data_IF_433321066756
#
_entry.id   IF_433321066756
#
_cell.length_a   1.000
_cell.length_b   1.000
_cell.length_c   1.000
_cell.angle_alpha   90.00
_cell.angle_beta   90.00
_cell.angle_gamma   90.00
#
_symmetry.space_group_name_H-M   'P 1'
#
loop_
_entity.id
_entity.type
_entity.pdbx_description
1 polymer ?
#
# COMPACT_ATOMS: atom_id res chain seq x y z
N UNK A 1 7.32 -13.92 11.75
CA UNK A 1 6.14 -14.05 11.96
C UNK A 1 6.22 -16.00 11.08
N UNK A 2 5.53 -16.48 11.37
CA UNK A 2 5.06 -17.62 9.92
C UNK A 2 4.11 -17.33 9.36
N UNK A 3 4.33 -17.46 7.95
CA UNK A 3 3.44 -17.01 6.65
C UNK A 3 3.19 -18.27 6.55
N UNK A 4 3.22 -19.69 6.31
CA UNK A 4 2.21 -20.37 5.94
C UNK A 4 1.17 -20.73 6.48
N UNK A 5 -0.12 -20.49 5.67
CA UNK A 5 -1.38 -20.67 6.50
C UNK A 5 -1.80 -19.44 6.94
N UNK A 6 -1.06 -18.17 7.33
CA UNK A 6 -1.74 -17.20 7.92
C UNK A 6 -2.39 -16.23 6.55
N UNK A 7 -3.67 -15.32 7.13
CA UNK A 7 -4.16 -14.78 6.16
C UNK A 7 -3.79 -13.14 6.08
N UNK A 8 -3.14 -13.08 4.80
CA UNK A 8 -3.10 -11.89 4.42
C UNK A 8 -3.54 -10.72 3.43
N UNK A 9 -4.73 -9.44 4.17
CA UNK A 9 -5.54 -8.78 3.59
C UNK A 9 -3.96 -7.31 2.88
N UNK A 10 -4.39 -7.42 1.41
CA UNK A 10 -3.99 -6.33 0.44
C UNK A 10 -4.73 -5.11 -0.15
N UNK A 11 -4.63 -3.90 0.49
CA UNK A 11 -5.57 -2.94 -0.14
C UNK A 11 -5.07 -2.96 -2.09
N UNK A 12 -5.87 -2.60 -2.74
CA UNK A 12 -5.28 -2.49 -3.88
C UNK A 12 -4.29 -3.77 -4.76
N UNK A 13 -5.08 -4.85 -3.71
CA UNK A 13 -4.20 -6.24 -4.33
C UNK A 13 -4.34 -6.82 -5.94
N UNK A 14 -5.38 -6.06 -6.60
CA UNK A 14 -5.83 -6.86 -8.03
C UNK A 14 -4.58 -6.61 -8.68
N UNK A 15 -3.81 -5.78 -8.62
CA UNK A 15 -2.80 -4.99 -9.80
C UNK A 15 -1.26 -4.56 -9.23
N UNK A 16 -0.19 -4.41 -9.78
CA UNK A 16 0.83 -3.45 -9.66
C UNK A 16 1.66 -4.21 -8.36
N UNK A 17 2.14 -2.98 -7.40
CA UNK A 17 2.86 -3.36 -6.17
C UNK A 17 1.91 -4.26 -5.33
N UNK A 18 0.73 -3.95 -4.93
CA UNK A 18 -0.46 -4.71 -4.31
C UNK A 18 -0.18 -6.40 -4.80
N UNK A 19 -0.70 -6.31 -5.56
CA UNK A 19 -0.47 -8.08 -6.89
C UNK A 19 0.70 -8.44 -6.60
N UNK A 20 1.88 -8.55 -6.58
CA UNK A 20 2.99 -8.72 -6.41
C UNK A 20 3.45 -8.97 -4.86
N UNK A 21 2.93 -8.19 -4.05
CA UNK A 21 2.92 -8.39 -2.58
C UNK A 21 2.42 -9.31 -2.03
N UNK A 22 0.86 -9.78 -2.96
CA UNK A 22 -0.10 -10.55 -2.46
C UNK A 22 0.65 -11.98 -3.05
N UNK A 23 1.43 -11.88 -4.12
CA UNK A 23 2.05 -13.12 -5.17
C UNK A 23 3.33 -13.58 -4.11
N UNK A 24 4.25 -12.48 -3.46
CA UNK A 24 5.02 -13.22 -2.86
C UNK A 24 4.56 -13.90 -1.13
N UNK A 25 3.70 -13.12 -0.93
CA UNK A 25 3.15 -13.91 0.77
C UNK A 25 2.19 -15.47 -0.08
N UNK A 26 1.53 -15.51 -0.53
CA UNK A 26 1.18 -16.62 -1.62
C UNK A 26 1.75 -17.73 -1.28
N UNK A 27 3.26 -17.35 -2.13
CA UNK A 27 4.71 -17.95 -2.78
C UNK A 27 4.77 -18.75 -1.23
N UNK A 28 4.98 -17.61 -0.08
CA UNK A 28 5.29 -18.50 1.50
C UNK A 28 3.80 -19.49 2.03
N UNK A 29 2.83 -19.84 0.97
CA UNK A 29 2.08 -20.57 1.52
C UNK A 29 0.86 -19.43 2.22
N UNK A 30 0.88 -18.04 1.60
CA UNK A 30 -0.37 -17.63 2.95
C UNK A 30 -1.28 -17.73 2.31
N UNK A 31 -2.73 -16.96 3.05
CA UNK A 31 -4.14 -17.15 2.19
C UNK A 31 -4.22 -15.72 1.78
N UNK A 32 -4.97 -15.38 1.01
CA UNK A 32 -5.00 -13.94 0.40
C UNK A 32 -6.34 -13.74 0.22
N UNK A 33 -6.76 -12.49 1.12
CA UNK A 33 -8.06 -11.73 0.72
C UNK A 33 -7.19 -10.30 0.09
N UNK A 34 -7.80 -9.85 -1.20
CA UNK A 34 -7.97 -9.05 -2.22
C UNK A 34 -8.98 -7.83 -2.13
N UNK A 35 -8.58 -6.75 -1.63
CA UNK A 35 -9.60 -5.74 -1.54
C UNK A 35 -9.02 -4.84 -2.70
N UNK A 36 -9.99 -4.33 -3.65
CA UNK A 36 -9.80 -3.11 -4.69
C UNK A 36 -10.76 -2.69 -5.15
N UNK A 37 -11.25 -1.09 -5.58
CA UNK A 37 -11.97 -1.01 -6.45
C UNK A 37 -12.83 -1.69 -7.68
N UNK A 38 -11.91 -1.93 -8.35
CA UNK A 38 -12.02 -2.84 -9.95
C UNK A 38 -12.88 -4.19 -9.67
N UNK A 39 -13.96 -4.52 -9.81
CA UNK A 39 -14.08 -6.04 -9.96
C UNK A 39 -13.27 -6.47 -11.24
N UNK A 40 -13.19 -6.15 -12.31
CA UNK A 40 -12.47 -7.08 -13.32
C UNK A 40 -11.26 -7.13 -13.26
N UNK A 41 -9.89 -6.63 -12.66
CA UNK A 41 -9.08 -6.67 -12.26
C UNK A 41 -8.69 -7.19 -10.72
N UNK A 42 -9.83 -7.57 -9.98
CA UNK A 42 -10.19 -8.72 -8.95
C UNK A 42 -10.13 -10.05 -9.37
N UNK A 43 -11.24 -10.10 -10.46
CA UNK A 43 -11.42 -11.51 -11.59
C UNK A 43 -9.98 -12.16 -11.98
N UNK A 44 -9.74 -11.22 -12.72
CA UNK A 44 -8.55 -11.22 -13.31
C UNK A 44 -7.05 -12.23 -12.39
N UNK A 45 -6.96 -11.44 -11.09
CA UNK A 45 -6.06 -11.39 -9.77
C UNK A 45 -6.65 -13.53 -9.16
N UNK A 46 -7.63 -13.16 -8.99
CA UNK A 46 -8.45 -14.48 -9.09
C UNK A 46 -7.99 -15.92 -9.21
N UNK A 47 -8.08 -15.91 -10.61
CA UNK A 47 -8.00 -16.80 -11.78
C UNK A 47 -6.58 -16.68 -11.48
N UNK A 48 -5.83 -15.76 -12.12
CA UNK A 48 -4.13 -16.37 -11.69
C UNK A 48 -3.69 -17.03 -10.64
N UNK A 49 -3.99 -16.27 -9.62
CA UNK A 49 -3.46 -16.92 -7.95
C UNK A 49 -4.32 -18.44 -8.01
N UNK A 50 -5.52 -18.23 -7.98
CA UNK A 50 -5.71 -19.67 -8.54
C UNK A 50 -5.86 -20.77 -8.88
N UNK A 51 -5.15 -20.61 -10.05
CA UNK A 51 -4.28 -21.08 -11.52
C UNK A 51 -2.34 -21.29 -10.72
N UNK A 52 -2.25 -20.88 -9.66
CA UNK A 52 -1.05 -21.34 -8.89
C UNK A 52 -1.56 -21.95 -7.58
N UNK A 53 -2.64 -22.17 -7.43
CA UNK A 53 -2.76 -22.54 -6.00
C UNK A 53 -2.82 -22.36 -4.98
N UNK A 54 -2.84 -20.64 -4.81
CA UNK A 54 -2.67 -20.19 -3.98
C UNK A 54 -4.65 -19.33 -3.64
N UNK A 55 -4.83 -19.97 -2.23
CA UNK A 55 -6.03 -19.82 -2.04
C UNK A 55 -6.48 -18.36 -1.31
N UNK A 56 -7.58 -17.77 -2.06
CA UNK A 56 -7.64 -16.76 -2.66
C UNK A 56 -9.15 -16.13 -2.43
N UNK A 57 -9.63 -15.15 -1.84
CA UNK A 57 -10.55 -14.71 -2.05
C UNK A 57 -10.58 -12.98 -2.32
N UNK A 58 -11.66 -12.19 -3.08
CA UNK A 58 -11.63 -10.94 -3.31
C UNK A 58 -13.03 -10.31 -3.17
N UNK A 59 -12.27 -9.27 -2.88
CA UNK A 59 -13.45 -8.13 -2.11
C UNK A 59 -13.47 -6.92 -2.59
N UNK A 60 -15.10 -6.42 -3.51
CA UNK A 60 -15.10 -5.18 -3.83
C UNK A 60 -15.12 -3.99 -3.04
N UNK A 61 -14.05 -3.57 -2.93
CA UNK A 61 -14.34 -2.18 -1.43
C UNK A 61 -13.61 -0.89 -2.23
N UNK A 62 -14.41 0.06 -1.44
CA UNK A 62 -13.58 1.33 -1.28
C UNK A 62 -13.02 1.76 -0.24
N UNK A 63 -12.12 1.61 -0.34
CA UNK A 63 -10.99 2.19 1.07
C UNK A 63 -11.41 3.05 1.80
N UNK A 64 -12.23 4.14 1.14
CA UNK A 64 -12.43 5.84 1.34
C UNK A 64 -14.00 5.87 2.42
N UNK A 65 -14.65 4.33 2.36
CA UNK A 65 -15.66 4.15 2.93
C UNK A 65 -16.27 3.32 3.84
N UNK A 66 -15.74 3.67 5.18
CA UNK A 66 -16.02 3.34 6.42
C UNK A 66 -16.53 1.92 6.42
N UNK A 67 -18.03 1.97 6.27
CA UNK A 67 -19.22 1.06 6.34
C UNK A 67 -18.69 -0.16 5.38
N UNK A 68 -18.00 -0.09 4.04
CA UNK A 68 -18.00 -0.81 3.20
C UNK A 68 -16.23 -1.60 4.00
N UNK A 69 -15.59 -0.66 4.06
CA UNK A 69 -14.11 -1.16 5.16
C UNK A 69 -14.56 -2.29 6.49
N UNK A 70 -15.59 -1.72 6.73
CA UNK A 70 -15.85 -2.67 7.94
C UNK A 70 -16.40 -4.01 7.20
N UNK A 71 -17.20 -3.62 6.84
CA UNK A 71 -18.15 -4.99 6.25
C UNK A 71 -17.24 -6.20 5.43
N UNK A 72 -15.87 -5.48 4.65
CA UNK A 72 -15.35 -6.03 4.33
C UNK A 72 -14.53 -6.96 5.15
N UNK A 73 -13.71 -6.41 6.11
CA UNK A 73 -13.09 -6.80 7.45
C UNK A 73 -13.97 -8.58 7.92
N UNK A 74 -15.19 -7.97 8.36
CA UNK A 74 -16.46 -8.90 8.65
C UNK A 74 -16.15 -10.25 7.63
N UNK A 75 -16.50 -9.64 6.58
CA UNK A 75 -16.19 -11.15 5.74
C UNK A 75 -15.09 -12.02 5.70
N UNK A 76 -13.87 -11.25 5.43
CA UNK A 76 -12.57 -11.53 5.27
C UNK A 76 -12.58 -12.88 6.93
N UNK A 77 -13.14 -12.39 8.15
CA UNK A 77 -13.04 -12.86 9.20
C UNK A 77 -14.06 -14.47 9.08
N UNK A 78 -15.10 -13.85 8.75
CA UNK A 78 -16.09 -14.89 8.48
C UNK A 78 -15.36 -16.40 7.40
N UNK A 79 -14.86 -15.60 6.31
CA UNK A 79 -14.44 -16.64 5.23
C UNK A 79 -12.69 -17.60 6.01
N UNK A 80 -12.08 -16.69 6.50
CA UNK A 80 -10.76 -17.11 6.89
C UNK A 80 -10.81 -17.82 8.23
N UNK A 81 -11.35 -16.93 9.13
CA UNK A 81 -11.53 -17.03 10.70
C UNK A 81 -10.72 -16.70 11.06
N UNK A 82 -9.30 -15.60 10.88
CA UNK A 82 -8.65 -14.76 10.83
C UNK A 82 -8.13 -13.76 10.29
N UNK A 83 -7.18 -12.66 10.50
CA UNK A 83 -6.68 -12.26 10.19
C UNK A 83 -4.69 -11.56 10.87
N UNK A 84 -3.99 -12.08 10.09
CA UNK A 84 -2.58 -12.00 10.44
C UNK A 84 -1.58 -10.91 9.61
N UNK A 85 -1.83 -10.48 8.56
CA UNK A 85 -0.52 -9.38 8.11
C UNK A 85 -2.13 -8.46 7.55
N UNK A 86 -1.92 -7.34 7.53
CA UNK A 86 -2.80 -6.05 6.38
C UNK A 86 -1.62 -5.15 5.85
N UNK A 87 -2.15 -5.22 4.42
CA UNK A 87 -1.25 -4.55 3.73
C UNK A 87 -1.78 -3.28 3.15
N UNK A 88 -1.76 -1.94 3.72
CA UNK A 88 -2.36 -0.69 3.01
C UNK A 88 -1.56 -0.62 1.94
N UNK A 89 -1.81 -0.69 0.84
CA UNK A 89 -1.34 -0.59 -0.56
C UNK A 89 -2.36 0.66 -1.32
N UNK A 90 -3.34 0.33 -1.24
CA UNK A 90 -4.39 1.08 -2.46
C UNK A 90 -4.27 2.78 -2.24
N UNK A 91 -4.10 3.17 -3.11
CA UNK A 91 -3.97 4.82 -3.21
C UNK A 91 -4.20 5.33 -4.73
N UNK A 92 -3.95 6.74 -4.79
CA UNK A 92 -4.36 7.44 -6.09
C UNK A 92 -2.93 8.30 -6.17
N UNK A 93 -3.18 8.48 -7.49
CA UNK A 93 -2.23 10.09 -8.13
C UNK A 93 -3.28 10.84 -8.50
N UNK A 94 -3.02 12.25 -7.74
CA UNK A 94 -3.71 13.90 -8.46
C UNK A 94 -2.97 14.87 -8.90
N UNK A 95 -1.89 14.91 -9.24
CA UNK A 95 -0.80 15.89 -9.18
C UNK A 95 -1.31 17.19 -9.61
N UNK A 96 -0.36 17.66 -9.13
CA UNK A 96 -1.36 19.62 -9.46
C UNK A 96 -0.31 20.57 -8.20
N UNK A 97 0.23 21.73 -9.02
CA UNK A 97 1.03 23.04 -8.33
C UNK A 97 0.16 23.32 -7.18
N UNK A 98 0.53 23.53 -6.53
CA UNK A 98 0.21 24.95 -5.32
C UNK A 98 -1.01 25.85 -6.07
N UNK A 99 0.27 26.51 -7.09
CA UNK A 99 -0.28 27.52 -7.34
C UNK A 99 0.03 27.77 -8.57
N UNK A 100 -0.19 27.97 -9.89
CA UNK A 100 0.53 27.18 -10.70
C UNK A 100 0.73 29.13 -11.73
N UNK A 101 1.86 29.64 -12.06
CA UNK A 101 1.97 30.84 -12.14
C UNK A 101 2.34 30.43 -13.50
N UNK A 102 2.26 31.51 -14.89
CA UNK A 102 2.94 31.54 -15.99
C UNK A 102 2.67 32.76 -16.27
N UNK A 103 3.98 33.50 -16.93
CA UNK A 103 4.09 34.78 -17.11
C UNK A 103 3.66 35.78 -16.15
N UNK A 104 4.33 35.42 -14.89
CA UNK A 104 3.82 36.31 -13.62
C UNK A 104 2.90 36.47 -13.37
N UNK A 105 1.39 35.74 -13.91
CA UNK A 105 0.31 35.59 -13.43
C UNK A 105 -0.33 34.11 -13.39
N UNK A 106 -1.55 34.69 -12.07
CA UNK A 106 -1.77 33.15 -11.32
C UNK A 106 -2.49 32.34 -11.87
N UNK A 107 -2.62 31.36 -12.66
CA UNK A 107 -3.38 31.00 -13.76
C UNK A 107 -3.52 29.60 -13.31
N UNK A 108 -4.14 28.86 -12.33
CA UNK A 108 -4.66 27.81 -11.56
C UNK A 108 -4.24 27.69 -10.17
N UNK A 109 -4.58 26.84 -9.29
CA UNK A 109 -4.26 26.41 -8.44
C UNK A 109 -4.94 24.55 -8.29
N UNK A 110 -4.32 24.69 -6.81
CA UNK A 110 -4.40 22.73 -6.45
C UNK A 110 -6.49 23.29 -6.07
N UNK A 111 -7.50 22.37 -6.32
CA UNK A 111 -8.11 22.36 -5.84
C UNK A 111 -9.15 21.37 -4.78
N UNK A 112 -9.67 21.94 -3.44
CA UNK A 112 -10.14 21.14 -2.71
C UNK A 112 -10.80 19.95 -3.16
N UNK A 113 -11.31 19.42 -4.26
CA UNK A 113 -11.57 18.14 -4.65
C UNK A 113 -10.69 17.39 -4.93
N UNK A 114 -9.18 17.75 -5.34
CA UNK A 114 -8.23 16.95 -5.92
C UNK A 114 -7.41 16.22 -4.63
N UNK A 115 -7.32 17.71 -3.41
CA UNK A 115 -6.69 17.28 -2.50
C UNK A 115 -7.36 16.10 -2.02
N UNK A 116 -8.70 16.15 -1.70
CA UNK A 116 -9.83 15.48 -1.09
C UNK A 116 -9.53 14.00 -1.31
N UNK A 117 -10.10 13.98 -2.32
CA UNK A 117 -9.86 12.81 -3.33
C UNK A 117 -8.57 11.73 -2.60
N UNK A 118 -7.19 12.59 -3.03
CA UNK A 118 -6.29 11.76 -2.38
C UNK A 118 -6.16 11.64 -0.64
N UNK A 119 -6.37 12.34 0.11
CA UNK A 119 -6.72 12.29 1.60
C UNK A 119 -7.86 11.01 1.79
N UNK A 120 -8.88 11.57 0.96
CA UNK A 120 -9.84 10.18 1.55
C UNK A 120 -9.21 8.50 0.91
N UNK A 121 -8.98 8.56 -0.06
CA UNK A 121 -7.94 7.32 -0.39
C UNK A 121 -6.89 6.81 0.57
N UNK A 122 -6.10 8.07 0.45
CA UNK A 122 -4.47 7.73 0.99
C UNK A 122 -4.25 7.63 1.92
N UNK A 123 -5.00 7.88 2.79
CA UNK A 123 -4.55 8.76 4.15
C UNK A 123 -6.10 8.03 5.31
N UNK A 124 -6.90 8.51 4.90
CA UNK A 124 -8.30 8.23 5.57
C UNK A 124 -8.99 6.64 5.54
N UNK A 125 -8.10 6.23 4.12
CA UNK A 125 -8.55 4.33 3.91
C UNK A 125 -7.16 3.66 4.49
N UNK A 126 -5.72 4.32 4.71
CA UNK A 126 -5.41 3.52 5.51
C UNK A 126 -5.31 3.40 7.11
N UNK A 127 -6.23 4.55 7.44
CA UNK A 127 -6.19 4.38 8.85
C UNK A 127 -7.70 3.68 9.16
N UNK A 128 -8.48 3.64 8.34
CA UNK A 128 -10.12 2.59 8.27
C UNK A 128 -9.49 1.69 8.34
N UNK A 129 -8.92 0.56 7.65
CA UNK A 129 -8.44 -0.39 7.36
C UNK A 129 -7.25 -0.97 8.55
N UNK A 130 -6.47 0.34 8.69
CA UNK A 130 -5.19 -0.39 9.85
C UNK A 130 -6.44 -0.34 10.98
N UNK A 131 -7.67 0.31 11.49
CA UNK A 131 -8.14 0.52 12.53
C UNK A 131 -8.95 -0.98 12.73
N UNK A 132 -9.40 -1.37 11.44
CA UNK A 132 -10.73 -2.45 11.29
C UNK A 132 -9.32 -4.12 11.44
N UNK A 133 -7.93 -3.65 11.23
CA UNK A 133 -7.14 -4.85 11.40
C UNK A 133 -6.53 -4.87 12.86
N UNK A 134 -6.55 -4.03 13.48
CA UNK A 134 -5.94 -3.97 14.86
C UNK A 134 -6.87 -4.34 15.73
N UNK A 135 -8.41 -3.74 15.58
CA UNK A 135 -9.17 -4.57 16.52
C UNK A 135 -9.50 -5.92 16.25
N UNK A 136 -9.35 -6.34 14.98
CA UNK A 136 -9.50 -8.19 14.79
C UNK A 136 -8.33 -8.44 15.54
N UNK A 137 -7.32 -8.37 15.14
CA UNK A 137 -6.19 -8.75 15.65
C UNK A 137 -5.81 -9.12 17.10
N UNK A 138 -6.71 -7.83 17.66
CA UNK A 138 -6.81 -7.82 19.37
C UNK A 138 -7.88 -8.57 19.80
N UNK A 139 -8.90 -8.65 19.51
CA UNK A 139 -10.15 -9.71 19.93
C UNK A 139 -9.74 -11.18 19.59
N UNK A 140 -8.85 -11.47 18.58
CA UNK A 140 -8.71 -12.55 18.53
C UNK A 140 -6.93 -13.68 19.14
N UNK A 141 -6.33 -11.74 20.19
CA UNK A 141 -5.31 -12.14 20.58
C UNK A 141 -3.76 -12.72 19.85
N UNK A 142 -3.73 -12.88 18.44
CA UNK A 142 -2.82 -13.60 18.38
C UNK A 142 -1.47 -12.75 17.45
N UNK A 143 -1.52 -11.58 17.78
CA UNK A 143 -0.82 -10.94 17.54
C UNK A 143 -1.05 -10.49 15.67
N UNK A 144 -0.11 -9.88 15.46
CA UNK A 144 -0.26 -9.54 14.08
C UNK A 144 0.80 -8.48 13.69
N UNK A 145 0.36 -8.10 11.40
CA UNK A 145 1.43 -7.30 11.11
C UNK A 145 0.54 -6.18 10.38
N UNK A 146 0.65 -4.79 10.58
CA UNK A 146 0.16 -3.82 9.44
C UNK A 146 1.67 -3.18 8.65
N UNK A 147 1.35 -3.35 7.36
CA UNK A 147 2.06 -2.78 6.60
C UNK A 147 1.71 -1.85 5.50
N UNK A 148 2.25 -0.12 6.04
CA UNK A 148 1.51 0.86 5.22
C UNK A 148 2.39 1.57 4.19
N UNK A 149 2.09 1.19 2.75
CA UNK A 149 2.82 1.37 1.32
C UNK A 149 2.81 2.73 1.62
N UNK A 150 4.36 3.60 1.60
CA UNK A 150 4.32 4.93 1.78
C UNK A 150 4.88 5.05 -0.06
N UNK A 151 5.83 6.37 0.08
CA UNK A 151 6.42 6.77 -0.77
C UNK A 151 7.90 7.66 -0.31
N UNK A 152 9.12 7.76 -1.15
CA UNK A 152 9.99 8.71 -1.42
C UNK A 152 9.02 9.90 -1.18
N UNK A 153 7.83 10.46 -1.95
CA UNK A 153 7.71 11.52 -1.59
C UNK A 153 6.88 11.70 -0.48
N UNK A 154 7.16 11.27 0.83
CA UNK A 154 7.03 11.47 2.06
C UNK A 154 7.80 12.40 2.38
N UNK A 155 9.20 13.04 1.79
CA UNK A 155 10.17 13.95 2.13
C UNK A 155 9.57 14.97 1.48
N UNK A 156 8.75 15.41 0.59
CA UNK A 156 8.01 16.45 -0.29
C UNK A 156 8.67 16.21 -2.01
N UNK A 157 7.75 16.09 -2.80
CA UNK A 157 7.78 16.32 -4.48
C UNK A 157 7.19 17.39 -4.76
N UNK A 158 7.75 17.97 -5.93
CA UNK A 158 7.10 19.36 -6.02
C UNK A 158 6.11 18.79 -7.32
N UNK A 159 4.83 19.74 -7.03
CA UNK A 159 3.17 19.14 -7.46
C UNK A 159 2.74 17.43 -7.00
N UNK A 160 3.24 17.53 -5.91
CA UNK A 160 2.74 16.31 -5.38
C UNK A 160 2.19 17.00 -3.55
N UNK A 161 1.86 18.02 -3.34
CA UNK A 161 1.46 18.86 -2.13
C UNK A 161 0.27 17.63 -0.91
N UNK A 162 -0.67 17.32 -2.24
CA UNK A 162 -1.71 16.30 -1.53
C UNK A 162 -1.25 14.67 -0.95
N UNK A 163 -0.38 14.46 -2.27
CA UNK A 163 -0.12 12.64 -2.06
C UNK A 163 1.44 12.77 -1.08
N UNK A 164 2.06 13.78 -1.14
CA UNK A 164 3.05 13.95 -0.22
C UNK A 164 2.93 14.35 1.45
N UNK A 165 2.11 14.71 1.50
CA UNK A 165 0.96 14.92 2.87
C UNK A 165 0.60 13.50 3.89
N UNK A 166 -0.23 12.50 2.70
CA UNK A 166 -0.60 11.54 2.84
C UNK A 166 0.40 10.42 3.17
N UNK A 167 1.49 10.52 2.23
CA UNK A 167 2.52 9.19 2.39
C UNK A 167 3.62 9.76 3.09
N UNK A 168 3.67 11.18 4.28
CA UNK A 168 4.06 11.15 5.37
C UNK A 168 3.22 11.02 6.55
N UNK A 169 2.02 10.85 6.49
CA UNK A 169 1.09 10.67 7.00
C UNK A 169 1.25 9.39 7.47
N UNK A 170 0.77 8.34 6.62
CA UNK A 170 0.52 6.82 6.44
C UNK A 170 2.16 6.48 7.93
N UNK A 171 3.05 6.76 7.09
CA UNK A 171 4.42 6.60 7.56
C UNK A 171 4.28 6.85 9.28
N UNK A 172 4.02 8.10 9.43
CA UNK A 172 4.14 8.78 10.80
C UNK A 172 2.43 7.85 11.79
N UNK A 173 1.67 7.60 10.86
CA UNK A 173 0.94 6.08 11.63
C UNK A 173 1.69 4.67 11.83
N UNK A 174 2.52 4.45 11.03
CA UNK A 174 2.99 2.95 11.67
C UNK A 174 4.18 3.39 12.53
N UNK A 175 4.44 4.50 12.76
CA UNK A 175 5.27 4.56 14.21
C UNK A 175 4.59 4.75 15.65
N UNK A 176 3.26 5.47 14.99
CA UNK A 176 2.08 5.15 16.50
C UNK A 176 1.42 4.06 16.69
N UNK A 177 0.79 3.46 15.76
CA UNK A 177 0.53 2.01 15.79
C UNK A 177 1.42 1.01 16.38
N UNK A 178 3.07 1.38 15.94
CA UNK A 178 3.95 0.07 16.49
C UNK A 178 4.18 0.38 17.57
N UNK A 179 3.58 1.82 18.36
CA UNK A 179 3.54 1.89 20.17
C UNK A 179 2.90 1.60 20.64
N UNK A 180 1.31 2.23 20.51
CA UNK A 180 0.27 1.44 20.79
C UNK A 180 0.10 0.15 20.94
N UNK A 181 -0.09 -0.83 19.63
CA UNK A 181 -0.72 -1.75 19.75
C UNK A 181 0.16 -2.87 19.87
N UNK A 182 1.82 -2.77 20.43
CA UNK A 182 3.48 -3.73 20.91
C UNK A 182 2.61 -4.51 21.82
N UNK A 183 1.91 -3.65 23.07
CA UNK A 183 1.65 -5.25 23.91
C UNK A 183 0.29 -6.38 23.58
N UNK A 184 -0.24 -5.97 22.80
CA UNK A 184 -0.84 -6.56 22.01
C UNK A 184 -0.55 -7.67 20.81
N UNK A 185 1.10 -7.88 20.72
CA UNK A 185 2.07 -8.62 19.75
C UNK A 185 1.97 -8.30 18.27
N UNK A 186 1.34 -6.99 17.59
CA UNK A 186 0.76 -6.42 16.55
C UNK A 186 2.19 -5.51 16.25
N UNK A 187 2.66 -5.47 15.24
CA UNK A 187 3.74 -4.60 14.43
C UNK A 187 3.10 -4.00 13.29
N UNK A 188 3.53 -2.93 13.63
CA UNK A 188 3.34 -2.02 12.51
C UNK A 188 4.56 -1.29 11.42
N UNK A 189 4.91 -1.25 10.30
CA UNK A 189 5.90 -0.78 9.48
C UNK A 189 5.31 -0.29 8.40
N UNK A 190 5.94 0.91 7.84
CA UNK A 190 6.06 1.18 6.64
C UNK A 190 6.98 0.62 5.65
N UNK A 191 6.51 0.90 4.21
CA UNK A 191 7.67 0.51 2.80
C UNK A 191 7.20 1.64 2.02
N UNK A 192 8.64 2.43 1.51
CA UNK A 192 8.61 3.75 0.84
C UNK A 192 9.37 3.65 -0.56
N UNK A 193 8.36 2.96 -1.55
CA UNK A 193 9.35 2.48 -3.35
C UNK A 193 9.28 3.78 -3.36
N UNK A 194 10.50 3.89 -4.22
CA UNK A 194 10.90 4.64 -5.39
C UNK A 194 10.54 4.83 -6.79
N UNK A 195 10.62 5.27 -7.74
CA UNK A 195 9.65 4.98 -8.67
C UNK A 195 9.91 3.40 -9.15
N UNK A 196 8.88 2.85 -9.46
CA UNK A 196 8.47 1.38 -9.19
C UNK A 196 7.60 0.89 -10.81
N UNK A 197 8.37 0.03 -11.29
CA UNK A 197 7.50 0.10 -12.82
C UNK A 197 6.12 -0.72 -12.72
N UNK A 198 5.25 -0.12 -12.79
CA UNK A 198 3.99 -0.87 -12.60
C UNK A 198 3.16 -0.48 -13.85
N UNK A 199 2.14 -0.90 -13.83
CA UNK A 199 1.24 -0.79 -15.09
C UNK A 199 1.18 0.62 -15.73
N UNK A 200 1.05 1.45 -14.51
CA UNK A 200 0.81 3.01 -14.75
C UNK A 200 2.14 3.42 -15.63
N UNK A 201 3.22 2.71 -15.74
CA UNK A 201 4.31 3.21 -16.26
C UNK A 201 4.67 2.63 -17.28
N UNK A 202 4.03 1.43 -17.62
CA UNK A 202 3.96 0.36 -18.74
C UNK A 202 3.62 0.79 -20.00
N UNK A 203 3.00 1.42 -19.91
CA UNK A 203 2.46 2.88 -21.13
C UNK A 203 2.97 3.83 -21.49
N UNK A 204 4.37 4.26 -20.99
CA UNK A 204 5.27 5.22 -20.98
C UNK A 204 5.99 4.75 -22.09
N UNK A 205 6.60 5.75 -23.20
CA UNK A 205 7.55 5.56 -24.40
C UNK A 205 9.22 5.43 -23.87
N UNK A 206 9.96 4.34 -23.97
CA UNK A 206 11.47 4.56 -23.45
C UNK A 206 12.03 5.48 -23.06
N UNK A 207 12.12 6.76 -24.16
CA UNK A 207 12.72 8.32 -23.96
C UNK A 207 12.03 8.44 -22.79
N UNK A 208 10.79 8.36 -22.68
CA UNK A 208 10.19 8.95 -20.75
C UNK A 208 10.73 8.01 -19.57
N UNK A 209 10.61 6.83 -19.53
CA UNK A 209 11.36 5.99 -18.88
C UNK A 209 12.51 6.21 -18.37
N UNK A 210 13.60 6.21 -19.43
CA UNK A 210 15.03 6.41 -19.28
C UNK A 210 14.95 8.26 -18.41
N UNK A 211 13.50 8.96 -18.36
CA UNK A 211 14.38 10.38 -18.04
C UNK A 211 13.66 10.22 -16.67
N UNK A 212 12.44 8.91 -16.31
CA UNK A 212 12.18 8.48 -14.77
C UNK A 212 13.52 8.33 -14.02
N UNK A 213 14.50 7.42 -14.74
CA UNK A 213 14.99 6.47 -14.45
C UNK A 213 16.33 7.38 -14.27
N UNK A 214 16.49 8.66 -14.97
CA UNK A 214 17.46 8.93 -14.62
C UNK A 214 18.41 9.47 -13.41
N UNK A 215 17.65 10.07 -12.46
CA UNK A 215 17.77 10.72 -11.08
C UNK A 215 18.13 9.29 -10.30
N UNK A 216 17.79 8.50 -10.36
CA UNK A 216 17.93 7.08 -9.39
C UNK A 216 19.46 6.37 -9.86
N UNK A 217 20.16 6.69 -8.45
CA UNK A 217 21.58 6.22 -8.52
C UNK A 217 21.58 5.28 -9.52
N UNK A 218 20.61 4.04 -9.14
CA UNK A 218 21.08 2.61 -10.12
C UNK A 218 20.78 2.69 -11.35
N UNK A 219 19.95 4.29 -12.10
CA UNK A 219 19.88 4.54 -13.48
C UNK A 219 18.48 2.91 -14.06
N UNK A 220 17.92 2.82 -12.93
CA UNK A 220 16.56 1.87 -13.44
C UNK A 220 15.45 2.36 -12.57
N UNK A 221 14.20 2.16 -12.83
CA UNK A 221 12.74 1.76 -12.08
C UNK A 221 13.65 0.47 -11.26
N UNK A 222 12.71 0.64 -9.92
CA UNK A 222 12.38 -0.76 -8.95
C UNK A 222 11.92 -1.44 -9.92
N UNK A 223 11.49 -2.77 -9.60
CA UNK A 223 10.24 -3.38 -9.86
C UNK A 223 8.83 -4.07 -8.38
N UNK A 224 8.00 -4.10 -8.99
CA UNK A 224 7.37 -4.59 -8.06
C UNK A 224 7.57 -5.68 -6.79
N UNK A 225 8.17 -6.76 -7.45
CA UNK A 225 8.72 -7.95 -6.97
C UNK A 225 9.97 -7.56 -5.73
N UNK A 226 10.42 -6.08 -6.04
CA UNK A 226 11.21 -5.58 -4.74
C UNK A 226 10.76 -5.02 -3.73
N UNK A 227 9.96 -4.67 -3.74
CA UNK A 227 8.79 -3.85 -3.23
C UNK A 227 8.32 -5.08 -2.34
N UNK A 228 7.90 -5.57 -2.93
CA UNK A 228 7.65 -7.20 -2.47
C UNK A 228 7.92 -7.78 -1.38
N UNK A 229 9.58 -8.38 -1.93
CA UNK A 229 11.07 -8.69 -1.09
C UNK A 229 11.24 -8.00 0.13
N UNK A 230 10.35 -6.50 0.21
CA UNK A 230 10.67 -5.75 1.52
C UNK A 230 9.42 -6.11 2.67
N UNK A 231 8.23 -6.40 1.72
CA UNK A 231 7.17 -6.43 2.60
C UNK A 231 7.36 -8.34 3.31
N UNK A 232 7.70 -8.97 2.37
CA UNK A 232 8.34 -10.24 3.28
C UNK A 232 9.56 -10.10 4.60
N UNK A 233 10.17 -9.53 3.99
CA UNK A 233 11.49 -9.26 5.32
C UNK A 233 10.98 -8.74 6.69
N UNK A 234 10.06 -7.98 6.03
CA UNK A 234 9.17 -6.92 7.39
C UNK A 234 8.31 -8.16 8.79
N UNK A 235 7.74 -8.98 7.41
CA UNK A 235 6.79 -10.23 7.70
C UNK A 235 7.47 -11.00 8.53
N UNK A 236 9.06 -11.53 8.16
CA UNK A 236 9.96 -12.56 8.80
C UNK A 236 10.56 -12.52 9.63
N UNK A 237 11.18 -10.57 9.53
CA UNK A 237 11.66 -10.19 10.84
C UNK A 237 11.13 -9.60 12.24
N UNK A 238 10.68 -10.62 13.40
CA UNK A 238 10.08 -10.30 14.21
C UNK A 238 10.29 -8.84 15.16
N UNK A 239 11.69 -8.26 14.83
CA UNK A 239 12.14 -7.37 15.25
C UNK A 239 12.27 -5.87 14.42
N UNK A 240 11.16 -5.66 13.48
CA UNK A 240 11.06 -4.54 12.39
C UNK A 240 9.90 -4.39 13.22
N UNK A 241 9.98 -3.24 13.69
CA UNK A 241 8.62 -2.86 14.18
C UNK A 241 9.24 -0.42 14.02
N UNK A 242 7.94 0.04 13.73
CA UNK A 242 7.92 1.45 14.05
C UNK A 242 8.76 2.30 12.84
N UNK A 243 9.53 1.88 11.77
CA UNK A 243 10.41 1.99 10.96
C UNK A 243 9.81 2.32 9.10
N UNK A 244 10.18 2.69 8.67
CA UNK A 244 9.84 2.95 7.56
C UNK A 244 11.39 2.28 6.62
N UNK A 245 11.24 1.27 5.41
CA UNK A 245 12.19 1.00 4.57
C UNK A 245 12.12 1.51 3.38
N UNK A 246 12.86 2.61 2.99
CA UNK A 246 13.24 3.11 1.91
C UNK A 246 13.68 1.63 0.69
N UNK A 247 12.66 2.03 -0.23
CA UNK A 247 13.47 0.54 -1.39
C UNK A 247 13.21 1.93 -2.61
N UNK A 248 14.49 2.61 -2.78
CA UNK A 248 13.88 3.80 -3.61
C UNK A 248 15.05 3.70 -4.99
N UNK A 249 16.20 2.53 -4.83
CA UNK A 249 17.45 2.77 -5.64
C UNK A 249 18.57 3.85 -5.48
N UNK A 250 18.48 4.28 -3.85
CA UNK A 250 18.80 5.43 -3.68
C UNK A 250 18.23 7.36 -4.00
N UNK A 251 17.73 7.00 -4.68
CA UNK A 251 16.91 8.10 -4.88
C UNK A 251 16.30 8.89 -3.66
N UNK A 252 16.86 10.51 -3.59
CA UNK A 252 16.24 11.34 -2.56
C UNK A 252 15.36 12.52 -3.28
N UNK A 253 14.37 12.49 -2.45
CA UNK A 253 13.78 13.94 -3.21
C UNK A 253 13.75 15.37 -2.46
#
# INVERSE_FOLDING_TARGET
MQLKDSVVVVTGGARGIGKAIAAAFGDKGAKLALLDLNQADLDTAHAEFKARGVETRTYGVNVAKEDQVGSAFDQILADFGRIDVVVNNAGIIKDGLLVKVKDGTVVGRMKLDQWQAVIDVNLTGVFLCGREAAERMIKAGRGGLIINISSISKAGNAGQTNYSATKAGVTAMAVVWAKELARFGIRAASIAPGFTRTDLLAGMPPEMLEKVAAPVPLKRLGLPEEIAHAAIFIAENDFFTGRALDIDGGLRL
#
